data_IF_330437023856
#
_entry.id   IF_330437023856
#
_cell.length_a   1.000
_cell.length_b   1.000
_cell.length_c   1.000
_cell.angle_alpha   90.00
_cell.angle_beta   90.00
_cell.angle_gamma   90.00
#
_symmetry.space_group_name_H-M   'P 1'
#
loop_
_entity.id
_entity.type
_entity.pdbx_description
1 polymer ?
#
# COMPACT_ATOMS: atom_id res chain seq x y z
N UNK A 1 -7.92 6.32 -3.41
CA UNK A 1 -8.21 5.67 -2.32
C UNK A 1 -9.42 5.99 -2.45
N UNK A 2 -10.61 5.06 -1.73
CA UNK A 2 -12.12 5.86 -1.55
C UNK A 2 -12.41 4.43 -0.46
N UNK A 3 -13.06 4.81 0.71
CA UNK A 3 -13.47 3.68 1.65
C UNK A 3 -13.21 4.67 3.18
N UNK A 4 -13.45 4.01 4.38
CA UNK A 4 -13.64 4.89 5.17
C UNK A 4 -12.18 5.16 5.66
N UNK A 5 -11.56 6.15 6.40
CA UNK A 5 -10.52 6.35 7.02
C UNK A 5 -9.49 6.23 6.00
N UNK A 6 -9.92 7.05 4.08
CA UNK A 6 -8.90 7.25 3.36
C UNK A 6 -8.09 8.21 3.28
N UNK A 7 -8.64 9.46 4.19
CA UNK A 7 -7.46 10.51 4.83
C UNK A 7 -6.27 9.76 5.55
N UNK A 8 -6.18 8.89 6.29
CA UNK A 8 -5.74 7.99 7.21
C UNK A 8 -4.88 6.93 6.36
N UNK A 9 -5.08 7.23 5.14
CA UNK A 9 -4.21 6.03 4.37
C UNK A 9 -3.58 6.96 3.24
N UNK A 10 -4.15 8.17 2.86
CA UNK A 10 -3.28 8.91 1.46
C UNK A 10 -2.17 9.51 2.12
N UNK A 11 -1.44 9.76 3.31
CA UNK A 11 0.05 9.81 3.54
C UNK A 11 0.87 8.75 3.02
N UNK A 12 0.80 7.68 2.77
CA UNK A 12 1.66 6.10 2.46
C UNK A 12 2.26 6.50 1.35
N UNK A 13 0.97 6.65 -0.09
CA UNK A 13 1.62 6.80 -1.24
C UNK A 13 2.44 8.04 -1.44
N UNK A 14 1.76 8.90 -0.44
CA UNK A 14 2.74 10.32 -0.32
C UNK A 14 4.45 10.14 0.03
N UNK A 15 3.85 9.77 1.24
CA UNK A 15 5.97 8.94 1.72
C UNK A 15 6.65 8.48 0.38
N UNK A 16 5.64 7.17 -0.02
CA UNK A 16 6.51 6.79 -0.87
C UNK A 16 6.66 7.33 -2.32
N UNK A 17 5.89 8.30 -2.67
CA UNK A 17 6.26 9.28 -3.82
C UNK A 17 7.69 10.24 -3.31
N UNK A 18 7.56 11.02 -2.18
CA UNK A 18 8.51 11.26 -1.65
C UNK A 18 9.77 10.77 -1.45
N UNK A 19 9.81 9.44 -1.31
CA UNK A 19 10.91 8.79 -1.48
C UNK A 19 11.85 8.03 -3.12
N UNK A 20 10.80 8.11 -4.04
CA UNK A 20 10.85 7.56 -4.98
C UNK A 20 11.04 6.42 -5.08
N UNK A 21 10.29 5.79 -4.09
CA UNK A 21 10.01 4.05 -3.82
C UNK A 21 9.46 3.54 -5.35
N UNK A 22 10.17 2.17 -5.60
CA UNK A 22 10.02 1.33 -6.71
C UNK A 22 9.26 0.63 -6.36
N UNK A 23 8.92 0.13 -7.68
CA UNK A 23 8.33 -1.25 -7.24
C UNK A 23 9.17 -2.68 -6.89
N UNK A 24 10.58 -2.46 -6.76
CA UNK A 24 11.48 -3.94 -5.71
C UNK A 24 11.11 -3.40 -4.07
N UNK A 25 11.13 -2.06 -4.14
CA UNK A 25 10.73 -1.41 -2.40
C UNK A 25 9.33 -1.61 -1.92
N UNK A 26 8.68 -0.87 -2.95
CA UNK A 26 7.45 -1.14 -1.95
C UNK A 26 6.80 -2.50 -1.76
N UNK A 27 6.89 -3.64 -2.23
CA UNK A 27 6.48 -4.87 -1.88
C UNK A 27 7.06 -5.46 -0.53
N UNK A 28 8.30 -5.39 0.07
CA UNK A 28 8.56 -4.98 1.21
C UNK A 28 8.48 -4.35 2.44
N UNK A 29 7.34 -2.95 2.44
CA UNK A 29 6.70 -2.58 3.17
C UNK A 29 6.08 -4.07 4.22
N UNK A 30 6.47 -3.45 5.61
CA UNK A 30 5.33 -4.50 6.69
C UNK A 30 4.43 -3.73 7.08
N UNK A 31 3.15 -4.10 7.01
CA UNK A 31 2.06 -3.23 7.40
C UNK A 31 1.34 -4.22 8.32
N UNK A 32 0.84 -3.46 9.61
CA UNK A 32 0.31 -3.94 10.63
C UNK A 32 -1.14 -4.97 10.41
N UNK A 33 -1.20 -6.01 10.86
CA UNK A 33 -2.56 -7.26 11.10
C UNK A 33 -3.10 -6.77 12.17
N UNK A 34 -4.55 -6.39 12.16
CA UNK A 34 -5.20 -6.91 10.58
C UNK A 34 -5.59 -4.80 11.27
N UNK A 35 -5.22 -4.57 9.89
CA UNK A 35 -5.35 -2.97 9.32
C UNK A 35 -5.96 -2.91 7.61
N UNK A 36 -6.54 -0.82 8.07
CA UNK A 36 -6.78 -0.98 6.68
C UNK A 36 -5.90 -0.88 5.60
N UNK A 37 -4.84 -0.22 6.27
CA UNK A 37 -3.50 -0.39 5.60
C UNK A 37 -2.56 -1.49 4.87
N UNK A 38 -3.29 -2.37 4.76
CA UNK A 38 -2.95 -3.98 4.46
C UNK A 38 -3.80 -3.66 2.77
N UNK A 39 -5.21 -3.21 2.70
CA UNK A 39 -5.07 -2.87 1.26
C UNK A 39 -4.35 -2.00 0.46
N UNK A 40 -3.62 -0.99 1.28
CA UNK A 40 -2.39 -0.56 0.44
C UNK A 40 -1.49 -1.51 -0.31
N UNK A 41 -0.98 -2.58 0.85
CA UNK A 41 0.15 -3.40 0.38
C UNK A 41 -1.03 -4.11 -1.00
N UNK A 42 -1.90 -5.04 -0.68
CA UNK A 42 -2.62 -5.51 -1.99
C UNK A 42 -2.60 -5.17 -2.89
N UNK A 43 -2.64 -3.58 -2.85
CA UNK A 43 -2.59 -3.06 -4.28
C UNK A 43 -1.21 -2.87 -5.13
N UNK A 44 -0.11 -2.74 -3.77
CA UNK A 44 1.20 -2.45 -4.11
C UNK A 44 1.49 -4.06 -5.16
N UNK A 45 1.10 -5.01 -4.80
CA UNK A 45 1.00 -6.60 -4.97
C UNK A 45 0.47 -6.85 -5.92
N UNK A 46 -1.22 -6.40 -6.28
CA UNK A 46 -1.85 -6.19 -7.24
C UNK A 46 -1.08 -5.84 -9.12
N UNK A 47 -1.03 -4.70 -8.65
CA UNK A 47 0.01 -3.84 -9.55
C UNK A 47 1.13 -4.53 -10.58
N UNK A 48 1.82 -5.46 -9.25
CA UNK A 48 3.02 -6.56 -9.99
C UNK A 48 2.21 -8.27 -10.17
N UNK A 49 0.91 -8.32 -10.32
CA UNK A 49 0.58 -9.44 -10.57
C UNK A 49 0.85 -10.54 -9.61
N UNK A 50 0.98 -10.23 -8.01
CA UNK A 50 1.05 -10.91 -6.84
C UNK A 50 0.38 -10.86 -5.53
N UNK A 51 -0.94 -10.47 -6.33
CA UNK A 51 -2.02 -10.03 -5.21
C UNK A 51 -2.81 -11.61 -4.38
N UNK A 52 -2.66 -11.92 -2.80
CA UNK A 52 -2.57 -12.56 -1.78
C UNK A 52 -4.16 -12.91 -1.48
N UNK A 53 -4.76 -11.27 -1.68
CA UNK A 53 -6.28 -11.51 -1.14
C UNK A 53 -6.89 -10.67 -2.28
N UNK A 54 -7.39 -11.00 -2.85
CA UNK A 54 -8.73 -10.55 -3.61
C UNK A 54 -10.62 -10.09 -3.06
#
# INVERSE_FOLDING_TARGET
>A
MVGNDATEQIQGPGIAHTLEATDESLPGVIFAHPTLSEAMHEAILAANGRALHQ
#
